data_IF_823018541548
#
_entry.id   IF_823018541548
#
_cell.length_a   1.000
_cell.length_b   1.000
_cell.length_c   1.000
_cell.angle_alpha   90.00
_cell.angle_beta   90.00
_cell.angle_gamma   90.00
#
_symmetry.space_group_name_H-M   'P 1'
#
loop_
_entity.id
_entity.type
_entity.pdbx_description
1 polymer ?
#
# COMPACT_ATOMS: atom_id res chain seq x y z
N UNK A 1 -4.29 18.91 -20.50
CA UNK A 1 -5.77 18.88 -19.72
C UNK A 1 -4.83 17.99 -18.24
N UNK A 2 -4.98 18.78 -17.05
CA UNK A 2 -4.47 17.95 -15.73
C UNK A 2 -5.21 16.92 -15.40
N UNK A 3 -4.97 15.87 -14.89
CA UNK A 3 -5.14 14.46 -14.67
C UNK A 3 -5.99 14.34 -13.39
N UNK A 4 -7.79 15.15 -13.73
CA UNK A 4 -8.15 15.09 -12.19
C UNK A 4 -8.37 13.82 -11.55
N UNK A 5 -8.25 12.79 -12.29
CA UNK A 5 -8.57 11.30 -11.65
C UNK A 5 -7.44 11.28 -11.17
N UNK A 6 -6.20 11.36 -11.29
CA UNK A 6 -5.32 11.32 -10.43
C UNK A 6 -5.09 12.00 -9.06
N UNK A 7 -5.80 13.38 -9.32
CA UNK A 7 -5.77 14.08 -8.08
C UNK A 7 -6.69 13.64 -7.08
N UNK A 8 -7.84 13.28 -7.15
CA UNK A 8 -9.25 12.68 -6.63
C UNK A 8 -8.47 11.09 -5.99
N UNK A 9 -7.68 10.74 -6.61
CA UNK A 9 -6.90 9.13 -6.50
C UNK A 9 -6.13 9.62 -4.87
N UNK A 10 -5.17 10.53 -5.36
CA UNK A 10 -4.12 10.67 -4.49
C UNK A 10 -5.11 11.75 -2.93
N UNK A 11 -6.22 12.22 -2.89
CA UNK A 11 -7.04 12.69 -1.91
C UNK A 11 -8.06 11.38 -1.36
N UNK A 12 -8.03 10.32 -2.01
CA UNK A 12 -8.83 8.98 -1.57
C UNK A 12 -7.30 8.23 -0.11
N UNK A 13 -6.19 8.45 -1.13
CA UNK A 13 -4.87 7.46 -0.81
C UNK A 13 -4.81 8.06 0.66
N UNK A 14 -4.42 9.71 0.26
CA UNK A 14 -4.21 10.21 1.92
C UNK A 14 -5.25 10.26 3.12
N UNK A 15 -6.45 10.14 2.88
CA UNK A 15 -7.60 9.79 3.75
C UNK A 15 -7.75 8.36 4.37
N UNK A 16 -7.77 7.46 3.45
CA UNK A 16 -7.37 5.76 3.82
C UNK A 16 -6.39 5.65 4.63
N UNK A 17 -5.02 6.39 4.16
CA UNK A 17 -3.80 5.86 5.05
C UNK A 17 -3.72 6.39 6.01
N UNK A 18 -4.55 7.84 6.30
CA UNK A 18 -4.40 8.92 7.30
C UNK A 18 -3.23 9.23 7.47
N UNK A 19 -2.86 9.83 6.31
CA UNK A 19 -2.01 10.81 5.75
C UNK A 19 -1.89 11.94 6.49
N UNK A 20 -0.83 12.51 7.54
CA UNK A 20 -0.71 13.29 8.21
C UNK A 20 0.42 14.30 8.36
N UNK A 21 1.34 13.86 7.71
CA UNK A 21 2.75 14.76 7.28
C UNK A 21 3.35 14.52 5.68
N UNK A 22 3.65 15.65 5.27
CA UNK A 22 4.40 15.47 3.89
C UNK A 22 5.72 15.79 4.41
N UNK A 23 6.73 15.19 3.60
CA UNK A 23 7.96 15.93 3.56
C UNK A 23 8.82 15.93 2.66
N UNK A 24 10.04 16.72 1.90
CA UNK A 24 10.51 16.64 0.99
C UNK A 24 12.38 16.56 1.12
N UNK A 25 12.67 15.51 0.18
CA UNK A 25 14.56 15.29 0.18
C UNK A 25 14.55 14.60 -0.40
N UNK A 26 16.31 14.44 -0.31
CA UNK A 26 16.72 13.39 -1.47
C UNK A 26 17.19 11.63 -0.42
N UNK A 27 17.01 10.75 -1.89
CA UNK A 27 16.94 9.54 -0.96
C UNK A 27 18.73 8.99 -1.25
N UNK A 28 18.92 8.63 0.21
CA UNK A 28 20.52 8.11 0.01
C UNK A 28 20.83 6.81 -0.11
N UNK A 29 19.68 6.14 0.71
CA UNK A 29 20.06 4.76 0.49
C UNK A 29 18.56 3.88 0.41
N UNK A 30 18.58 2.84 -0.07
CA UNK A 30 17.44 1.48 0.20
C UNK A 30 18.08 0.87 1.57
N UNK A 31 18.03 1.61 2.44
CA UNK A 31 18.60 0.43 3.84
C UNK A 31 17.83 -0.49 3.89
N UNK A 32 19.50 -1.74 3.99
CA UNK A 32 19.42 -3.17 4.69
C UNK A 32 20.06 -2.74 6.00
N UNK A 33 20.25 -1.39 6.57
CA UNK A 33 21.05 -2.06 7.92
C UNK A 33 21.12 -3.22 8.66
N UNK A 34 22.14 -4.06 8.95
CA UNK A 34 22.27 -5.19 9.47
C UNK A 34 21.92 -6.58 8.84
N UNK A 35 23.15 -7.42 9.49
CA UNK A 35 23.10 -8.99 9.90
C UNK A 35 22.01 -9.61 9.92
N UNK A 36 20.62 -9.59 9.74
CA UNK A 36 19.35 -10.02 9.61
C UNK A 36 19.25 -10.66 8.62
N UNK A 37 18.46 -12.23 8.53
CA UNK A 37 18.06 -12.24 7.15
C UNK A 37 17.03 -11.57 6.52
N UNK A 38 17.44 -11.14 4.96
CA UNK A 38 16.19 -10.69 3.89
C UNK A 38 15.00 -10.67 4.43
N UNK A 39 14.24 -11.48 4.71
CA UNK A 39 13.29 -11.73 5.47
C UNK A 39 12.24 -11.24 6.42
N UNK A 40 13.25 -10.83 7.57
CA UNK A 40 13.48 -9.94 8.94
C UNK A 40 13.44 -8.69 8.66
N UNK A 41 14.21 -7.45 7.45
CA UNK A 41 14.51 -6.34 7.34
C UNK A 41 13.15 -5.74 7.03
N UNK A 42 13.19 -4.82 7.40
CA UNK A 42 11.61 -3.82 7.13
C UNK A 42 12.62 -3.13 6.18
N UNK A 43 11.84 -3.73 4.46
CA UNK A 43 12.71 -2.25 3.49
C UNK A 43 11.90 -0.96 3.54
N UNK A 44 12.61 -0.49 3.25
CA UNK A 44 12.60 1.44 3.17
C UNK A 44 13.04 1.80 2.37
N UNK A 45 12.98 3.07 2.06
CA UNK A 45 14.24 4.49 2.21
C UNK A 45 14.33 5.57 2.73
N UNK A 46 16.15 5.66 3.21
CA UNK A 46 16.38 6.64 3.84
C UNK A 46 16.24 7.80 3.22
N UNK A 47 15.40 8.84 3.69
CA UNK A 47 15.50 9.95 2.96
C UNK A 47 16.14 11.16 3.49
N UNK A 48 16.98 11.94 2.78
CA UNK A 48 17.47 13.04 3.87
C UNK A 48 16.86 14.27 3.55
N UNK A 49 16.77 15.25 4.10
CA UNK A 49 15.92 16.39 4.37
C UNK A 49 16.52 17.22 5.05
N UNK A 50 16.03 18.81 5.30
CA UNK A 50 17.25 20.07 5.56
C UNK A 50 17.42 19.46 6.91
N UNK A 51 16.35 19.04 7.68
CA UNK A 51 16.77 19.01 8.91
C UNK A 51 17.10 17.57 9.81
N UNK A 52 16.71 16.88 9.59
CA UNK A 52 16.78 15.28 9.78
C UNK A 52 16.70 14.00 8.39
N UNK A 53 17.20 12.78 9.03
CA UNK A 53 16.85 11.87 8.12
C UNK A 53 15.60 11.12 8.80
N UNK A 54 14.86 10.39 7.99
CA UNK A 54 13.34 9.83 7.24
C UNK A 54 13.92 8.69 7.16
N UNK A 55 12.99 7.64 8.30
CA UNK A 55 13.02 6.13 6.86
C UNK A 55 11.89 6.27 6.59
N UNK A 56 11.42 5.94 5.29
CA UNK A 56 10.26 5.25 4.45
C UNK A 56 9.93 3.90 4.54
N UNK A 57 9.09 3.41 5.28
CA UNK A 57 8.75 1.99 4.87
C UNK A 57 8.12 1.52 4.07
N UNK A 58 8.58 0.47 3.06
CA UNK A 58 7.93 0.03 2.05
C UNK A 58 6.47 -1.23 2.52
N UNK A 59 5.65 -1.13 2.94
CA UNK A 59 4.20 -2.33 2.31
C UNK A 59 3.44 -2.45 1.18
N UNK A 60 3.83 -3.50 0.60
CA UNK A 60 4.35 -4.62 0.63
C UNK A 60 6.40 -4.27 0.51
N UNK A 61 7.15 -5.31 0.86
CA UNK A 61 8.51 -5.13 0.74
C UNK A 61 9.17 -5.03 -1.01
N UNK A 62 8.42 -4.27 -1.74
CA UNK A 62 8.81 -4.82 -2.90
C UNK A 62 10.10 -3.07 -2.96
N UNK A 63 10.46 -3.59 -3.72
CA UNK A 63 11.33 -1.90 -4.10
C UNK A 63 10.75 -1.32 -4.97
N UNK A 64 10.51 0.26 -4.39
CA UNK A 64 9.46 1.32 -5.30
C UNK A 64 10.71 1.46 -6.72
N UNK A 65 9.90 2.58 -7.76
CA UNK A 65 10.57 2.70 -8.91
C UNK A 65 11.84 3.71 -8.63
N UNK A 66 12.05 4.35 -7.58
CA UNK A 66 13.15 5.56 -6.99
C UNK A 66 14.31 4.91 -7.13
N UNK A 67 15.03 5.90 -7.31
CA UNK A 67 16.85 5.51 -7.30
C UNK A 67 17.61 6.71 -6.11
N UNK A 68 18.73 6.06 -5.58
CA UNK A 68 19.39 6.44 -4.70
C UNK A 68 19.69 7.89 -5.64
N UNK A 69 20.00 8.93 -5.21
CA UNK A 69 19.73 10.43 -5.40
C UNK A 69 18.79 11.21 -5.83
N UNK A 70 17.58 10.61 -5.93
CA UNK A 70 16.37 11.19 -6.67
C UNK A 70 15.89 12.10 -5.68
N UNK A 71 15.12 13.06 -5.91
CA UNK A 71 14.32 14.09 -5.21
C UNK A 71 13.03 13.82 -5.18
N UNK A 72 12.88 13.53 -3.81
CA UNK A 72 10.96 13.07 -3.67
C UNK A 72 10.43 13.75 -2.72
N UNK A 73 9.06 13.82 -2.97
CA UNK A 73 8.20 14.70 -1.68
C UNK A 73 7.39 13.58 -1.32
N UNK A 74 7.32 12.78 0.15
CA UNK A 74 6.40 12.04 0.74
C UNK A 74 5.38 12.39 1.36
N UNK A 75 4.46 11.56 1.11
CA UNK A 75 3.22 12.07 2.08
C UNK A 75 2.85 10.75 2.60
N UNK A 76 2.76 10.66 4.01
CA UNK A 76 2.26 9.67 4.57
C UNK A 76 2.04 9.68 6.52
N UNK A 77 2.10 8.41 6.83
CA UNK A 77 1.51 8.54 8.48
C UNK A 77 2.74 8.38 9.04
N UNK A 78 2.92 9.43 9.87
CA UNK A 78 4.16 9.18 10.92
C UNK A 78 3.41 9.00 12.63
N UNK A 79 4.00 7.75 13.27
CA UNK A 79 3.42 7.22 13.97
C UNK A 79 4.11 7.89 15.12
N UNK A 80 3.12 8.01 16.42
CA UNK A 80 3.90 8.69 17.45
C UNK A 80 5.02 8.23 18.26
N UNK A 81 5.57 6.64 17.93
CA UNK A 81 6.40 5.62 18.46
C UNK A 81 7.83 5.95 17.73
N UNK A 82 7.51 6.33 16.37
CA UNK A 82 8.70 6.40 15.68
C UNK A 82 8.82 7.40 14.45
N UNK A 83 9.42 9.02 15.44
CA UNK A 83 9.15 9.95 14.39
C UNK A 83 9.66 9.90 13.47
N UNK A 84 10.85 9.39 13.27
CA UNK A 84 11.82 9.10 12.17
C UNK A 84 11.48 7.96 10.84
N UNK A 85 10.21 7.18 11.32
CA UNK A 85 9.60 6.67 10.64
C UNK A 85 8.14 6.57 9.82
N UNK A 86 8.21 6.82 8.39
CA UNK A 86 6.97 7.14 7.97
C UNK A 86 6.77 6.06 6.89
N UNK A 87 4.64 5.76 7.50
CA UNK A 87 4.47 5.11 6.61
C UNK A 87 3.86 5.58 5.18
N UNK A 88 4.25 5.71 4.05
CA UNK A 88 3.97 6.09 2.87
C UNK A 88 2.42 5.95 2.17
N UNK A 89 1.83 6.63 2.08
CA UNK A 89 0.77 6.86 1.19
C UNK A 89 0.83 7.40 -0.24
N UNK A 90 1.93 8.54 -0.56
CA UNK A 90 1.92 8.38 -1.60
C UNK A 90 3.66 9.31 -1.81
N UNK A 91 4.39 8.94 -2.77
CA UNK A 91 5.43 9.34 -2.84
C UNK A 91 5.78 10.17 -4.22
N UNK A 92 5.91 11.03 -4.07
CA UNK A 92 6.25 11.98 -5.83
C UNK A 92 7.79 12.01 -6.02
N UNK A 93 8.53 11.42 -7.50
CA UNK A 93 9.74 12.12 -7.55
C UNK A 93 9.92 13.27 -8.45
N UNK A 94 10.32 14.52 -7.75
CA UNK A 94 10.70 15.60 -8.52
C UNK A 94 11.71 15.39 -9.52
N UNK A 95 12.70 14.61 -9.77
CA UNK A 95 13.14 14.38 -10.57
C UNK A 95 12.82 13.61 -12.01
N UNK A 96 12.14 12.95 -11.87
CA UNK A 96 11.25 12.29 -12.99
C UNK A 96 9.84 12.36 -13.52
N UNK A 97 9.33 13.09 -12.50
CA UNK A 97 7.92 13.44 -12.89
C UNK A 97 6.83 12.37 -12.36
N UNK A 98 7.11 11.55 -11.26
CA UNK A 98 6.12 10.89 -11.38
C UNK A 98 5.28 10.93 -10.05
N UNK A 99 4.18 9.67 -9.77
CA UNK A 99 3.66 10.04 -8.33
C UNK A 99 3.57 8.67 -8.52
N UNK A 100 3.83 7.76 -7.38
CA UNK A 100 4.11 6.40 -7.22
C UNK A 100 2.86 6.45 -5.81
N UNK A 101 2.14 5.29 -5.90
CA UNK A 101 0.80 4.52 -5.00
C UNK A 101 1.44 3.06 -4.54
N UNK A 102 2.11 3.24 -2.95
CA UNK A 102 2.52 2.13 -2.67
C UNK A 102 2.08 0.81 -3.29
N UNK A 103 0.72 1.05 -2.80
CA UNK A 103 -0.41 -0.25 -2.66
C UNK A 103 -1.68 0.47 -3.38
N UNK A 104 -2.69 -0.52 -3.57
CA UNK A 104 -3.75 -0.07 -4.30
C UNK A 104 -5.08 0.32 -3.40
N UNK A 105 -5.25 1.12 -3.16
CA UNK A 105 -6.75 1.59 -2.17
C UNK A 105 -7.36 0.07 -1.54
N UNK A 106 -7.78 -0.76 -2.52
CA UNK A 106 -8.72 -1.70 -2.29
C UNK A 106 -8.34 -2.71 -1.51
N UNK A 107 -6.63 -2.88 -1.18
CA UNK A 107 -6.13 -3.66 0.10
C UNK A 107 -6.51 -3.93 1.27
N UNK A 108 -7.36 -2.35 1.47
CA UNK A 108 -7.58 -2.54 3.21
C UNK A 108 -9.27 -2.06 3.06
N UNK A 109 -9.92 -2.07 2.07
CA UNK A 109 -11.51 -1.95 1.87
C UNK A 109 -11.85 -3.05 2.35
N UNK A 110 -12.78 -3.32 3.24
CA UNK A 110 -14.06 -3.91 4.29
C UNK A 110 -14.65 -4.99 3.20
N UNK A 111 -15.12 -4.13 2.02
CA UNK A 111 -16.05 -5.02 1.04
C UNK A 111 -15.16 -5.89 0.44
N UNK A 112 -13.99 -5.76 0.38
CA UNK A 112 -13.19 -7.08 -0.29
C UNK A 112 -12.64 -8.07 0.72
N UNK A 113 -12.51 -7.75 2.24
CA UNK A 113 -12.78 -8.62 3.05
C UNK A 113 -13.68 -9.65 3.21
N UNK A 114 -15.47 -8.85 3.22
CA UNK A 114 -16.35 -9.22 2.91
C UNK A 114 -16.69 -10.33 1.91
N UNK A 115 -15.89 -9.99 0.54
CA UNK A 115 -16.49 -10.81 -0.36
C UNK A 115 -15.68 -12.24 -0.48
N UNK A 116 -14.23 -12.13 0.15
CA UNK A 116 -13.39 -12.88 0.31
C UNK A 116 -13.30 -14.32 1.53
N UNK A 117 -14.01 -13.27 2.73
CA UNK A 117 -14.42 -14.08 3.49
C UNK A 117 -15.89 -15.12 3.92
N UNK A 118 -16.73 -14.74 3.38
CA UNK A 118 -18.01 -14.95 3.27
C UNK A 118 -18.13 -16.53 2.58
N UNK A 119 -18.08 -16.69 1.57
CA UNK A 119 -17.90 -17.97 0.49
C UNK A 119 -16.71 -18.77 1.26
N UNK A 120 -15.56 -18.63 2.02
CA UNK A 120 -14.67 -19.12 2.89
C UNK A 120 -15.17 -19.58 4.30
N UNK A 121 -15.84 -18.72 5.05
CA UNK A 121 -16.85 -19.41 6.03
C UNK A 121 -17.94 -20.48 5.54
N UNK A 122 -18.83 -20.10 4.48
CA UNK A 122 -19.64 -21.10 3.68
C UNK A 122 -18.83 -22.36 3.62
N UNK A 123 -17.96 -22.27 2.74
CA UNK A 123 -17.35 -23.69 2.41
C UNK A 123 -16.93 -24.29 3.97
N UNK A 124 -16.22 -23.66 4.79
CA UNK A 124 -16.13 -24.69 6.02
C UNK A 124 -17.34 -25.17 6.50
N UNK A 125 -18.34 -24.28 7.11
CA UNK A 125 -19.56 -24.89 7.42
C UNK A 125 -20.30 -25.90 6.97
N UNK A 126 -20.35 -26.09 5.58
CA UNK A 126 -20.63 -27.05 4.95
C UNK A 126 -19.93 -28.18 5.10
N UNK A 127 -18.27 -28.24 5.04
CA UNK A 127 -17.39 -29.16 5.25
C UNK A 127 -17.69 -29.72 6.48
N UNK A 128 -18.41 -28.46 7.25
CA UNK A 128 -18.31 -29.33 9.10
C UNK A 128 -19.68 -29.79 9.45
N UNK A 129 -21.03 -29.68 8.66
CA UNK A 129 -21.99 -29.84 8.74
C UNK A 129 -21.92 -31.28 8.51
N UNK A 130 -21.30 -31.54 7.06
CA UNK A 130 -21.19 -32.59 6.53
C UNK A 130 -20.90 -34.13 7.42
N UNK A 131 -19.59 -33.51 8.40
CA UNK A 131 -19.02 -34.86 9.18
C UNK A 131 -20.25 -34.74 10.13
N UNK A 132 -21.29 -34.29 10.41
CA UNK A 132 -22.76 -35.06 10.86
C UNK A 132 -23.29 -35.95 10.31
N UNK A 133 -24.02 -35.80 9.16
CA UNK A 133 -24.25 -36.82 8.71
C UNK A 133 -24.08 -37.56 7.79
N UNK A 134 -24.84 -39.04 8.16
CA UNK A 134 -24.32 -40.43 7.87
C UNK A 134 -24.30 -41.36 6.72
N UNK A 135 -25.22 -40.33 5.79
CA UNK A 135 -25.81 -40.47 4.25
C UNK A 135 -23.85 -40.24 3.14
N UNK A 136 -24.37 -41.14 2.76
CA UNK A 136 -23.56 -40.92 1.37
C UNK A 136 -23.79 -39.49 0.58
N UNK A 137 -24.87 -38.82 0.80
CA UNK A 137 -24.60 -37.05 0.73
C UNK A 137 -23.48 -36.50 1.09
N UNK A 138 -22.90 -37.35 2.74
CA UNK A 138 -22.02 -37.03 3.40
C UNK A 138 -20.42 -36.26 2.67
N UNK A 139 -20.18 -36.99 1.44
CA UNK A 139 -19.00 -37.10 0.76
C UNK A 139 -19.04 -35.85 -0.25
N UNK A 140 -20.17 -35.63 -1.01
CA UNK A 140 -20.73 -34.65 -1.74
C UNK A 140 -20.65 -33.82 -0.89
N UNK A 141 -21.30 -33.32 0.13
CA UNK A 141 -21.09 -32.14 1.27
C UNK A 141 -19.59 -31.69 1.32
N UNK A 142 -18.71 -32.45 1.59
CA UNK A 142 -17.41 -32.44 2.18
C UNK A 142 -16.68 -31.52 0.91
N UNK A 143 -16.82 -32.60 -0.39
CA UNK A 143 -16.08 -32.09 -1.55
C UNK A 143 -16.43 -30.45 -2.34
N UNK A 144 -17.98 -30.29 -1.87
CA UNK A 144 -18.62 -29.16 -2.75
C UNK A 144 -18.22 -28.18 -1.36
N UNK A 145 -18.10 -28.35 -0.65
CA UNK A 145 -17.28 -27.41 0.78
C UNK A 145 -16.01 -27.17 0.29
N UNK A 146 -15.04 -28.11 0.25
CA UNK A 146 -13.68 -27.91 -0.18
C UNK A 146 -13.39 -27.51 -1.18
N UNK A 147 -14.22 -27.15 -3.04
CA UNK A 147 -14.47 -26.89 -3.72
C UNK A 147 -14.72 -25.37 -3.45
N UNK A 148 -15.82 -25.20 -2.53
CA UNK A 148 -16.06 -23.36 -2.48
C UNK A 148 -14.63 -23.07 -1.65
N UNK A 149 -14.37 -23.97 -0.78
CA UNK A 149 -13.58 -22.79 0.17
C UNK A 149 -11.99 -22.77 -0.69
N UNK A 150 -11.71 -23.49 -1.44
CA UNK A 150 -10.65 -23.77 -2.67
C UNK A 150 -11.20 -22.63 -3.77
N UNK A 151 -11.83 -22.72 -4.12
CA UNK A 151 -12.30 -21.28 -5.17
C UNK A 151 -12.18 -20.14 -4.68
N UNK A 152 -12.96 -19.55 -3.23
CA UNK A 152 -12.56 -18.29 -2.75
C UNK A 152 -11.15 -18.04 -2.25
N UNK A 153 -10.74 -19.21 -1.78
CA UNK A 153 -9.02 -19.30 -0.84
C UNK A 153 -8.20 -18.88 -2.18
N UNK A 154 -8.11 -19.60 -3.37
CA UNK A 154 -7.29 -19.65 -4.19
C UNK A 154 -7.26 -18.31 -5.21
N UNK A 155 -8.06 -17.57 -4.93
CA UNK A 155 -8.04 -15.95 -5.79
C UNK A 155 -7.91 -14.61 -5.37
N UNK A 156 -8.12 -15.00 -3.69
CA UNK A 156 -7.74 -14.19 -2.70
C UNK A 156 -6.48 -13.83 -2.86
N UNK A 157 -5.42 -15.12 -2.50
CA UNK A 157 -4.06 -14.71 -2.80
C UNK A 157 -3.77 -13.97 -3.78
N UNK A 158 -3.89 -14.01 -5.21
CA UNK A 158 -3.51 -13.98 -6.14
C UNK A 158 -4.26 -12.24 -6.26
N UNK A 159 -5.54 -12.15 -6.28
CA UNK A 159 -6.24 -10.34 -6.16
C UNK A 159 -5.32 -9.60 -5.15
N UNK A 160 -5.37 -10.63 -4.11
CA UNK A 160 -3.88 -9.69 -2.55
C UNK A 160 -2.46 -9.01 -2.86
N UNK A 161 -2.13 -10.13 -3.45
CA UNK A 161 -1.03 -9.82 -4.45
C UNK A 161 -1.08 -8.91 -5.77
N UNK A 162 -2.15 -8.93 -6.52
CA UNK A 162 -2.27 -8.08 -7.45
C UNK A 162 -2.53 -6.40 -6.45
N UNK A 163 -3.31 -6.21 -5.88
CA UNK A 163 -3.70 -5.19 -4.85
C UNK A 163 -2.87 -4.33 -3.98
N UNK A 164 -1.39 -5.49 -3.74
CA UNK A 164 -0.26 -4.95 -3.15
C UNK A 164 0.75 -4.33 -4.27
N UNK A 165 0.67 -4.31 -5.63
CA UNK A 165 1.36 -3.46 -6.58
C UNK A 165 1.44 -2.11 -6.77
N UNK A 166 2.56 -1.72 -6.62
CA UNK A 166 2.63 -0.04 -6.30
C UNK A 166 2.21 0.20 -7.74
N UNK A 167 1.80 1.49 -7.89
CA UNK A 167 1.03 2.13 -9.29
C UNK A 167 2.22 3.17 -9.30
N UNK A 168 2.96 3.58 -10.92
CA UNK A 168 2.97 4.76 -11.29
C UNK A 168 2.74 4.98 -12.33
N UNK A 169 2.05 6.70 -11.82
CA UNK A 169 1.70 7.74 -12.97
C UNK A 169 3.12 8.75 -13.33
N UNK A 170 3.25 8.77 -14.37
CA UNK A 170 3.98 10.08 -15.24
C UNK A 170 3.00 11.25 -15.16
N UNK A 171 3.32 12.36 -14.67
CA UNK A 171 2.40 13.40 -14.34
C UNK A 171 3.34 14.48 -15.68
N UNK A 172 2.29 15.13 -16.31
CA UNK A 172 1.98 16.11 -17.32
C UNK A 172 2.19 17.56 -15.85
N UNK A 173 3.25 18.30 -16.43
CA UNK A 173 3.21 19.65 -16.10
C UNK A 173 2.26 20.37 -15.00
N UNK A 174 0.69 20.25 -15.50
CA UNK A 174 -0.21 20.56 -14.80
C UNK A 174 -0.69 19.94 -13.71
N UNK A 175 -0.62 18.76 -13.90
CA UNK A 175 -0.67 17.40 -13.31
C UNK A 175 0.39 17.78 -12.11
N UNK A 176 1.66 18.29 -12.02
CA UNK A 176 2.20 18.23 -11.03
C UNK A 176 2.20 19.12 -10.02
N UNK A 177 1.94 20.64 -10.92
CA UNK A 177 1.57 21.95 -10.22
C UNK A 177 0.74 21.72 -9.29
N UNK A 178 -0.64 21.15 -9.84
CA UNK A 178 -1.89 20.78 -8.92
C UNK A 178 -1.50 19.80 -8.19
N UNK A 179 -0.69 18.45 -7.98
CA UNK A 179 -0.94 17.43 -7.05
C UNK A 179 0.37 18.39 -5.81
N UNK A 180 1.49 19.18 -6.31
CA UNK A 180 2.13 19.55 -5.35
C UNK A 180 1.89 20.99 -4.68
N UNK A 181 0.53 21.52 -5.53
CA UNK A 181 -0.09 22.50 -4.65
C UNK A 181 -1.45 21.60 -3.56
N UNK A 182 -2.18 20.66 -3.92
CA UNK A 182 -2.65 19.65 -2.74
C UNK A 182 -2.06 19.40 -1.76
N UNK A 183 -0.62 19.02 -1.70
CA UNK A 183 0.22 18.72 -0.90
C UNK A 183 0.24 19.69 0.23
N UNK A 184 0.75 21.17 -0.37
CA UNK A 184 1.06 22.28 0.69
C UNK A 184 -0.07 22.93 1.25
N UNK A 185 -1.36 22.89 0.36
CA UNK A 185 -2.43 22.70 1.19
C UNK A 185 -3.09 22.22 2.29
N UNK A 186 -2.57 20.62 2.28
CA UNK A 186 -3.50 19.23 2.99
C UNK A 186 -2.30 19.37 4.39
N UNK A 187 -1.45 19.53 3.97
CA UNK A 187 -0.08 18.83 4.75
C UNK A 187 0.56 20.14 4.95
N UNK A 188 0.52 21.36 5.96
CA UNK A 188 1.02 22.58 6.10
C UNK A 188 2.74 22.33 6.03
N UNK A 189 2.82 22.94 4.86
CA UNK A 189 3.98 22.65 4.22
C UNK A 189 4.79 24.12 5.44
N UNK A 190 6.21 23.09 5.75
CA UNK A 190 7.19 23.93 6.53
C UNK A 190 7.94 24.25 5.22
N UNK A 191 7.91 25.50 4.61
CA UNK A 191 8.78 25.86 3.57
C UNK A 191 9.98 25.84 4.08
N UNK A 192 11.31 25.66 2.98
CA UNK A 192 12.53 25.93 3.21
C UNK A 192 12.60 27.56 3.77
N UNK A 193 13.34 28.44 4.57
CA UNK A 193 14.00 29.14 4.64
C UNK A 193 15.90 28.92 4.36
#
# INVERSE_FOLDING_TARGET
MGDSALLKRFHEFCNIYEANRSFEGTVEDFDTIWYVDPERLTRGMTVRTESDTKFVEFHPKRKPAVEIGDHVIVAGLVTVREKNNVNPAVILNSTKRYVLFPQDIRVWSTSTNLLWNLPETIGLALAGIGTWISSSAFLWMIFLGWLIFGGAAFPKYFVKDYLQRSRLYSCDERTWEELTAAISSRFSYLPMV
#
